data_IF_397329551518
#
_entry.id   IF_397329551518
#
_cell.length_a   1.000
_cell.length_b   1.000
_cell.length_c   1.000
_cell.angle_alpha   90.00
_cell.angle_beta   90.00
_cell.angle_gamma   90.00
#
_symmetry.space_group_name_H-M   'P 1'
#
loop_
_entity.id
_entity.type
_entity.pdbx_description
1 polymer ?
#
# COMPACT_ATOMS: atom_id res chain seq x y z
N UNK A 1 15.32 33.09 6.43
CA UNK A 1 15.90 32.73 5.79
C UNK A 1 15.10 31.35 5.25
N UNK A 2 14.98 31.26 3.96
CA UNK A 2 14.08 30.66 3.41
C UNK A 2 14.49 29.73 3.16
N UNK A 3 14.87 28.25 3.34
CA UNK A 3 15.65 27.01 2.26
C UNK A 3 14.79 26.77 1.24
N UNK A 4 14.75 26.96 0.20
CA UNK A 4 14.36 26.68 -1.43
C UNK A 4 15.28 25.22 -1.41
N UNK A 5 14.69 24.37 -1.11
CA UNK A 5 15.06 22.83 -1.64
C UNK A 5 15.02 22.86 -3.24
N UNK A 6 16.20 23.18 -3.99
CA UNK A 6 16.13 23.13 -5.36
C UNK A 6 15.77 21.48 -5.55
N UNK A 7 14.78 20.57 -6.29
CA UNK A 7 14.71 19.20 -6.52
C UNK A 7 15.56 18.85 -7.71
N UNK A 8 16.78 17.44 -7.62
CA UNK A 8 17.26 17.50 -9.04
C UNK A 8 16.10 16.81 -10.28
N UNK A 9 15.83 17.35 -11.24
CA UNK A 9 15.64 16.53 -12.70
C UNK A 9 15.48 14.75 -12.58
N UNK A 10 14.88 14.58 -12.70
CA UNK A 10 15.04 12.24 -12.63
C UNK A 10 15.44 12.22 -14.18
N UNK A 11 16.26 13.22 -14.94
CA UNK A 11 16.66 12.38 -16.36
C UNK A 11 18.39 12.08 -16.03
N UNK A 12 18.81 11.86 -15.28
CA UNK A 12 20.32 11.75 -15.22
C UNK A 12 20.47 10.09 -14.39
N UNK A 13 20.12 8.81 -14.82
CA UNK A 13 19.95 7.55 -14.61
C UNK A 13 21.28 7.01 -15.62
N UNK A 14 21.65 7.69 -16.35
CA UNK A 14 22.73 7.00 -17.46
C UNK A 14 24.26 7.76 -17.25
N UNK A 15 25.01 8.41 -16.22
CA UNK A 15 25.71 8.72 -16.11
C UNK A 15 26.45 8.05 -14.30
N UNK A 16 27.52 7.17 -14.55
CA UNK A 16 27.99 6.65 -13.44
C UNK A 16 28.84 8.08 -13.20
N UNK A 17 27.78 8.33 -11.86
CA UNK A 17 28.42 9.55 -10.44
C UNK A 17 27.93 8.81 -9.30
N UNK A 18 28.92 8.40 -8.59
CA UNK A 18 29.00 8.12 -7.67
C UNK A 18 28.50 9.17 -6.26
N UNK A 19 27.16 9.30 -6.29
CA UNK A 19 26.12 9.74 -5.58
C UNK A 19 26.84 9.92 -3.81
N UNK A 20 26.94 11.07 -3.52
CA UNK A 20 27.37 11.20 -2.25
C UNK A 20 26.59 10.59 -0.93
N UNK A 21 27.19 9.63 0.07
CA UNK A 21 26.14 8.79 1.22
C UNK A 21 24.62 9.77 1.54
N UNK A 22 24.79 11.06 1.78
CA UNK A 22 24.05 11.80 2.64
C UNK A 22 22.46 11.91 1.09
N UNK A 23 22.66 12.10 0.03
CA UNK A 23 21.96 11.73 -1.20
C UNK A 23 21.11 10.56 -1.38
N UNK A 24 22.08 9.69 -1.86
CA UNK A 24 21.43 8.17 -0.73
C UNK A 24 20.22 8.32 0.38
N UNK A 25 20.44 8.73 1.60
CA UNK A 25 19.79 8.80 2.66
C UNK A 25 18.50 9.72 2.34
N UNK A 26 19.03 10.69 1.62
CA UNK A 26 17.94 11.79 1.50
C UNK A 26 16.63 10.46 0.40
N UNK A 27 17.44 10.06 -0.50
CA UNK A 27 16.36 9.39 -1.46
C UNK A 27 15.91 8.52 -0.90
N UNK A 28 16.32 7.64 0.08
CA UNK A 28 15.50 6.81 0.80
C UNK A 28 14.39 7.17 1.71
N UNK A 29 14.93 8.34 2.24
CA UNK A 29 13.57 9.13 3.12
C UNK A 29 12.47 9.60 2.50
N UNK A 30 13.04 10.28 1.04
CA UNK A 30 12.06 10.74 0.69
C UNK A 30 10.89 9.24 -0.08
N UNK A 31 11.88 8.36 -0.18
CA UNK A 31 11.05 6.84 -0.83
C UNK A 31 10.06 6.43 0.08
N UNK A 32 10.55 6.61 1.37
CA UNK A 32 9.69 6.26 2.45
C UNK A 32 8.81 7.31 2.86
N UNK A 33 8.63 8.28 2.76
CA UNK A 33 7.60 9.35 2.98
C UNK A 33 6.58 9.32 1.99
N UNK A 34 6.99 9.05 0.78
CA UNK A 34 6.21 8.74 -0.39
C UNK A 34 5.39 7.63 -0.01
N UNK A 35 5.92 6.19 0.14
CA UNK A 35 5.22 5.23 0.97
C UNK A 35 4.44 5.41 1.69
N UNK A 36 4.85 6.22 3.13
CA UNK A 36 3.81 6.56 4.33
C UNK A 36 2.44 7.44 3.66
N UNK A 37 2.76 8.34 2.69
CA UNK A 37 1.60 8.80 2.31
C UNK A 37 0.33 8.32 1.28
N UNK A 38 1.09 7.65 0.58
CA UNK A 38 0.22 6.62 -0.33
C UNK A 38 -0.56 5.22 0.67
N UNK A 39 0.04 5.08 1.72
CA UNK A 39 -0.70 3.90 2.84
C UNK A 39 -1.78 5.02 3.47
N UNK A 40 -1.17 6.32 3.69
CA UNK A 40 -2.31 7.46 4.35
C UNK A 40 -3.30 7.48 3.50
N UNK A 41 -3.58 7.82 2.31
CA UNK A 41 -4.80 8.07 1.94
C UNK A 41 -5.23 6.82 0.34
N UNK A 42 -5.54 5.61 0.98
CA UNK A 42 -6.19 4.89 0.27
C UNK A 42 -6.66 3.92 1.55
N UNK A 43 -7.81 3.07 1.12
CA UNK A 43 -8.72 2.68 1.41
C UNK A 43 -8.91 1.07 1.02
N UNK A 44 -8.88 0.08 1.80
CA UNK A 44 -9.35 -1.34 0.69
C UNK A 44 -10.87 -1.59 1.23
N UNK A 45 -11.12 -2.16 0.09
CA UNK A 45 -12.81 -2.22 -0.10
C UNK A 45 -12.83 -3.86 -0.37
N UNK A 46 -14.07 -4.70 -0.06
CA UNK A 46 -14.44 -5.76 -0.51
C UNK A 46 -15.94 -5.60 -1.11
N UNK A 47 -16.32 -6.34 -2.53
CA UNK A 47 -17.24 -6.39 -2.91
C UNK A 47 -18.39 -7.33 -2.04
N UNK A 48 -19.20 -7.62 -1.15
CA UNK A 48 -20.12 -8.10 -0.98
C UNK A 48 -21.82 -7.44 -0.70
N UNK A 49 -22.84 -8.56 -1.35
CA UNK A 49 -23.97 -8.04 -0.86
C UNK A 49 -24.67 -7.05 -1.87
N UNK A 50 -23.56 -6.53 -3.01
CA UNK A 50 -24.31 -5.99 -3.92
C UNK A 50 -23.69 -4.66 -3.95
N UNK A 51 -22.77 -4.45 -2.95
CA UNK A 51 -21.72 -3.01 -2.28
C UNK A 51 -20.50 -3.40 -2.20
N UNK A 52 -19.66 -2.09 -1.98
CA UNK A 52 -18.12 -1.92 -1.51
C UNK A 52 -18.11 -1.86 0.05
N UNK A 53 -17.63 -2.52 0.83
CA UNK A 53 -17.40 -2.55 2.23
C UNK A 53 -16.12 -2.25 2.36
N UNK A 54 -15.66 -1.22 3.27
CA UNK A 54 -14.30 -1.06 3.58
C UNK A 54 -13.68 -2.43 4.61
N UNK A 55 -12.81 -2.74 4.50
CA UNK A 55 -11.76 -3.35 5.04
C UNK A 55 -11.61 -3.01 6.95
N UNK A 56 -11.07 -3.27 7.83
CA UNK A 56 -10.63 -2.55 8.81
C UNK A 56 -9.27 -2.28 8.50
N UNK A 57 -9.60 -0.84 9.09
CA UNK A 57 -8.10 0.24 8.97
C UNK A 57 -7.05 -0.61 9.43
N UNK A 58 -6.86 -1.21 10.58
CA UNK A 58 -5.72 -2.46 10.95
C UNK A 58 -4.98 -3.13 9.80
N UNK A 59 -6.04 -3.75 9.04
CA UNK A 59 -5.57 -4.38 7.75
C UNK A 59 -5.15 -4.47 6.70
N UNK A 60 -5.47 -2.63 6.55
CA UNK A 60 -4.82 -1.70 5.44
C UNK A 60 -3.13 -1.72 5.38
N UNK A 61 -2.47 -1.26 6.15
CA UNK A 61 -1.29 -1.29 6.38
C UNK A 61 -0.62 -2.54 6.08
N UNK A 62 -1.23 -3.87 6.64
CA UNK A 62 -0.89 -5.60 6.16
C UNK A 62 -0.74 -5.87 4.60
N UNK A 63 -1.79 -5.65 3.88
CA UNK A 63 -2.35 -5.11 2.84
C UNK A 63 -0.81 -4.31 1.84
N UNK A 64 -0.76 -3.81 2.39
CA UNK A 64 -0.10 -2.30 1.52
C UNK A 64 1.82 -3.13 1.28
N UNK A 65 1.84 -3.68 3.11
CA UNK A 65 3.53 -4.38 2.97
C UNK A 65 3.21 -5.36 2.17
N UNK A 66 2.05 -6.30 1.90
CA UNK A 66 1.94 -7.27 1.10
C UNK A 66 2.41 -7.05 -0.11
N UNK A 67 1.69 -5.71 -0.96
CA UNK A 67 2.13 -5.64 -2.40
C UNK A 67 3.97 -4.91 -2.25
N UNK A 68 4.03 -4.22 -1.53
CA UNK A 68 5.49 -3.62 -1.52
C UNK A 68 6.59 -4.82 -1.32
N UNK A 69 6.22 -5.86 -0.43
CA UNK A 69 7.22 -6.86 -0.76
C UNK A 69 7.32 -7.85 -2.08
N UNK A 70 5.91 -7.91 -2.74
CA UNK A 70 5.60 -9.00 -3.46
C UNK A 70 5.17 -10.20 -2.73
N UNK A 71 4.50 -10.20 -2.01
CA UNK A 71 4.40 -11.10 -1.33
C UNK A 71 2.77 -11.71 -2.09
N UNK A 72 2.55 -13.25 -2.10
CA UNK A 72 1.44 -13.84 -3.06
C UNK A 72 0.07 -13.29 -2.31
N UNK A 73 0.09 -13.86 -0.93
CA UNK A 73 -0.89 -13.34 -0.12
C UNK A 73 -0.64 -12.79 1.43
N UNK A 74 -1.86 -12.21 2.10
CA UNK A 74 -2.04 -12.01 3.49
C UNK A 74 -2.95 -12.48 4.07
N UNK A 75 -2.50 -13.41 5.38
CA UNK A 75 -3.86 -13.67 6.44
C UNK A 75 -4.47 -12.60 7.25
N UNK A 76 -5.34 -12.00 7.15
CA UNK A 76 -5.77 -10.50 7.98
C UNK A 76 -6.71 -11.32 9.02
N UNK A 77 -7.36 -10.99 10.01
CA UNK A 77 -8.34 -10.54 10.89
C UNK A 77 -9.37 -9.45 10.46
N UNK A 78 -10.42 -9.50 10.40
CA UNK A 78 -11.18 -8.23 10.07
C UNK A 78 -12.75 -8.92 10.43
N UNK A 79 -13.79 -8.01 11.06
CA UNK A 79 -14.92 -8.12 11.82
C UNK A 79 -15.87 -8.45 11.15
N UNK A 80 -15.81 -8.26 9.65
CA UNK A 80 -16.64 -8.28 8.73
C UNK A 80 -17.13 -10.05 8.52
N UNK A 81 -16.13 -11.00 8.89
CA UNK A 81 -15.40 -11.94 8.64
C UNK A 81 -15.49 -12.90 9.97
N UNK A 82 -16.19 -12.47 11.09
CA UNK A 82 -16.54 -13.15 12.68
C UNK A 82 -16.64 -14.96 12.62
N UNK A 83 -17.22 -15.29 11.63
CA UNK A 83 -16.91 -16.98 11.74
C UNK A 83 -15.42 -17.80 11.33
N UNK A 84 -14.47 -17.08 11.25
CA UNK A 84 -13.35 -17.48 11.26
C UNK A 84 -12.20 -16.45 11.53
N UNK A 85 -10.92 -17.59 12.08
CA UNK A 85 -9.92 -16.12 12.83
C UNK A 85 -9.00 -15.35 11.76
N UNK A 86 -8.87 -16.23 10.47
CA UNK A 86 -8.42 -15.10 9.43
C UNK A 86 -8.86 -15.29 8.20
N UNK A 87 -8.85 -14.48 7.40
CA UNK A 87 -9.41 -14.57 5.99
C UNK A 87 -8.15 -14.17 5.00
N UNK A 88 -7.79 -15.19 3.96
CA UNK A 88 -6.65 -15.22 3.02
C UNK A 88 -7.17 -13.58 1.78
N UNK A 89 -6.20 -12.69 2.11
CA UNK A 89 -6.14 -12.12 0.05
C UNK A 89 -4.91 -12.20 -0.10
N UNK A 90 -5.16 -11.99 -1.38
CA UNK A 90 -4.65 -12.19 -2.69
C UNK A 90 -4.43 -10.63 -3.25
N UNK A 91 -3.57 -9.54 -2.77
CA UNK A 91 -3.74 -8.09 -3.34
C UNK A 91 -3.14 -7.84 -4.68
N UNK A 92 -2.13 -9.01 -5.26
CA UNK A 92 -1.98 -8.50 -6.98
C UNK A 92 -3.42 -9.91 -7.85
N UNK A 93 -4.19 -10.15 -6.88
CA UNK A 93 -5.50 -11.28 -7.50
C UNK A 93 -6.29 -10.39 -7.65
N UNK A 94 -6.51 -9.15 -6.83
CA UNK A 94 -7.48 -8.50 -6.51
C UNK A 94 -8.74 -8.98 -6.07
N UNK A 95 -9.01 -10.31 -5.34
CA UNK A 95 -9.33 -11.22 -4.24
C UNK A 95 -9.49 -11.27 -2.92
N UNK A 96 -10.16 -11.84 -2.21
CA UNK A 96 -9.87 -12.49 -0.77
C UNK A 96 -10.88 -13.74 -0.78
N UNK A 97 -10.44 -14.72 0.03
CA UNK A 97 -10.62 -16.05 0.31
C UNK A 97 -11.45 -16.10 1.16
N UNK A 98 -12.77 -16.79 1.65
CA UNK A 98 -13.62 -16.84 2.77
C UNK A 98 -14.33 -18.15 2.52
N UNK A 99 -14.46 -18.92 3.29
CA UNK A 99 -15.31 -20.49 3.30
C UNK A 99 -15.21 -20.89 1.76
N UNK A 100 -14.37 -20.58 0.97
CA UNK A 100 -14.48 -21.17 -0.59
C UNK A 100 -15.01 -20.30 -1.22
N UNK A 101 -15.45 -19.39 -0.98
CA UNK A 101 -16.01 -18.36 -1.78
C UNK A 101 -14.91 -17.23 -2.17
N UNK A 102 -15.09 -16.62 -3.03
CA UNK A 102 -13.88 -15.90 -3.92
C UNK A 102 -14.59 -14.17 -3.61
N UNK A 103 -14.06 -13.00 -2.72
CA UNK A 103 -14.63 -11.66 -2.87
C UNK A 103 -14.22 -10.76 -3.42
N UNK A 104 -14.23 -10.15 -4.59
CA UNK A 104 -13.34 -9.45 -5.52
C UNK A 104 -13.08 -8.25 -4.23
N UNK A 105 -11.84 -7.51 -4.08
CA UNK A 105 -11.23 -6.60 -3.27
C UNK A 105 -11.19 -5.11 -4.60
N UNK A 106 -10.71 -3.88 -3.78
CA UNK A 106 -10.12 -3.11 -4.32
C UNK A 106 -9.46 -1.85 -3.15
N UNK A 107 -8.40 -1.67 -3.78
CA UNK A 107 -7.88 0.18 -3.34
C UNK A 107 -8.24 1.31 -3.92
N UNK A 108 -8.85 1.83 -3.27
CA UNK A 108 -9.32 3.27 -3.93
C UNK A 108 -8.11 4.29 -3.15
N UNK A 109 -8.23 4.98 -3.98
CA UNK A 109 -7.34 6.39 -3.60
C UNK A 109 -7.92 7.50 -3.15
N UNK A 110 -7.98 7.99 -2.07
CA UNK A 110 -8.35 9.10 -1.39
C UNK A 110 -7.95 10.66 -1.80
N UNK A 111 -8.63 11.13 -2.36
CA UNK A 111 -8.43 12.77 -2.27
C UNK A 111 -7.89 13.14 -0.92
N UNK A 112 -6.54 13.69 -1.26
CA UNK A 112 -5.45 14.25 -0.37
C UNK A 112 -6.12 15.51 0.24
N UNK A 113 -6.29 15.53 1.33
CA UNK A 113 -7.02 16.80 2.40
C UNK A 113 -5.67 18.33 1.91
#
# INVERSE_FOLDING_TARGET
MSNTVILPSMKLLDQDITLPTSAYAAIDHYRQMNRKMRVQNAQWLFFKDNRWVPLDIINHQKLEDTILSKGVFVDIQDSHFPQVSKVRVFPELDYLSYLGVRYKISKVLLPGI
#
